data_IF_015556394566
#
_entry.id   IF_015556394566
#
_cell.length_a   1.000
_cell.length_b   1.000
_cell.length_c   1.000
_cell.angle_alpha   90.00
_cell.angle_beta   90.00
_cell.angle_gamma   90.00
#
_symmetry.space_group_name_H-M   'P 1'
#
loop_
_entity.id
_entity.type
_entity.pdbx_description
1 polymer ?
#
# COMPACT_ATOMS: atom_id res chain seq x y z
N UNK A 1 15.77 -38.13 -5.38
CA UNK A 1 16.15 -37.11 -4.57
C UNK A 1 15.11 -35.76 -4.52
N UNK A 2 15.33 -36.03 -3.30
CA UNK A 2 13.79 -34.69 -2.87
C UNK A 2 14.66 -33.99 -2.31
N UNK A 3 14.69 -32.69 -2.61
CA UNK A 3 15.17 -31.08 -3.01
C UNK A 3 13.78 -30.40 -2.16
N UNK A 4 13.20 -30.28 -0.92
CA UNK A 4 12.28 -29.08 -0.27
C UNK A 4 13.43 -27.94 -0.16
N UNK A 5 12.83 -26.88 -1.23
CA UNK A 5 13.51 -25.40 -0.79
C UNK A 5 12.26 -24.67 -0.14
N UNK A 6 11.36 -24.91 1.11
CA UNK A 6 10.43 -23.95 1.42
C UNK A 6 11.13 -23.19 2.26
N UNK A 7 11.74 -21.75 1.23
CA UNK A 7 11.76 -20.40 1.76
C UNK A 7 10.54 -19.84 2.12
N UNK A 8 9.57 -20.38 2.35
CA UNK A 8 8.25 -19.55 2.93
C UNK A 8 8.54 -18.37 4.10
N UNK A 9 9.11 -17.40 3.83
CA UNK A 9 8.76 -16.45 5.22
C UNK A 9 7.31 -16.33 5.73
N UNK A 10 6.93 -16.98 7.00
CA UNK A 10 5.88 -16.88 7.13
C UNK A 10 4.73 -15.47 7.14
N UNK A 11 4.39 -15.61 6.17
CA UNK A 11 3.40 -14.41 6.16
C UNK A 11 1.96 -14.41 7.17
N UNK A 12 1.95 -12.49 7.33
CA UNK A 12 1.33 -13.31 9.05
C UNK A 12 -0.31 -13.42 8.43
N UNK A 13 -1.23 -14.46 8.06
CA UNK A 13 -2.50 -15.00 7.93
C UNK A 13 -3.38 -13.49 8.85
N UNK A 14 -3.54 -12.68 7.34
CA UNK A 14 -5.25 -12.08 7.62
C UNK A 14 -4.77 -11.14 9.02
N UNK A 15 -4.71 -9.66 8.74
CA UNK A 15 -4.74 -8.83 10.26
C UNK A 15 -5.89 -9.19 11.13
N UNK A 16 -5.95 -9.71 12.00
CA UNK A 16 -7.27 -9.99 13.25
C UNK A 16 -7.55 -8.65 13.59
N UNK A 17 -8.97 -7.88 13.63
CA UNK A 17 -9.17 -6.55 14.12
C UNK A 17 -8.08 -6.52 15.63
N UNK A 18 -7.86 -7.36 16.55
CA UNK A 18 -7.44 -7.37 17.79
C UNK A 18 -5.42 -7.30 17.12
N UNK A 19 -5.11 -7.38 15.98
CA UNK A 19 -3.80 -7.04 16.00
C UNK A 19 -3.61 -6.26 14.64
N UNK A 20 -4.26 -5.05 14.59
CA UNK A 20 -4.27 -4.08 13.45
C UNK A 20 -3.59 -2.96 14.26
N UNK A 21 -3.09 -2.71 15.59
CA UNK A 21 -2.36 -1.79 16.32
C UNK A 21 -1.10 -2.29 16.30
N UNK A 22 -0.56 -3.52 16.23
CA UNK A 22 1.00 -4.41 16.36
C UNK A 22 1.00 -4.17 14.96
N UNK A 23 0.17 -4.99 14.05
CA UNK A 23 0.53 -5.11 12.49
C UNK A 23 1.45 -3.00 12.31
N UNK A 24 0.24 -2.10 12.49
CA UNK A 24 0.66 -0.80 11.98
C UNK A 24 1.81 -0.47 12.37
N UNK A 25 2.52 -0.83 13.69
CA UNK A 25 3.59 -0.50 14.25
C UNK A 25 4.98 -1.63 13.74
N UNK A 26 4.19 -2.56 13.07
CA UNK A 26 5.28 -3.36 12.21
C UNK A 26 6.17 -2.55 11.22
N UNK A 27 4.89 -2.52 10.27
CA UNK A 27 5.04 -1.59 8.66
C UNK A 27 5.65 -0.28 9.50
N UNK A 28 5.43 0.55 10.33
CA UNK A 28 5.79 2.06 10.27
C UNK A 28 7.46 1.90 10.83
N UNK A 29 7.92 0.96 11.74
CA UNK A 29 8.99 0.54 11.87
C UNK A 29 9.99 0.24 11.01
N UNK A 30 9.27 -0.45 9.81
CA UNK A 30 10.39 -1.01 8.53
C UNK A 30 9.91 0.74 7.98
N UNK A 31 9.04 1.44 7.61
CA UNK A 31 9.05 2.27 6.45
C UNK A 31 9.89 3.04 6.48
N UNK A 32 11.33 3.52 7.63
CA UNK A 32 12.43 4.53 7.25
C UNK A 32 13.25 3.69 6.16
N UNK A 33 13.61 2.36 6.34
CA UNK A 33 14.30 1.79 5.56
C UNK A 33 13.84 1.75 4.06
N UNK A 34 12.36 1.53 4.02
CA UNK A 34 11.98 0.99 2.76
C UNK A 34 11.94 2.61 1.94
N UNK A 35 11.78 3.45 2.57
CA UNK A 35 11.31 4.86 2.17
C UNK A 35 13.46 5.27 1.13
N UNK A 36 14.37 5.00 2.42
CA UNK A 36 15.66 5.40 1.82
C UNK A 36 16.06 4.37 1.19
N UNK A 37 15.79 3.04 0.19
CA UNK A 37 16.28 2.25 -0.99
C UNK A 37 14.89 2.88 -1.74
N UNK A 38 13.46 2.16 -2.10
CA UNK A 38 12.64 2.90 -2.94
C UNK A 38 13.48 3.77 -4.03
N UNK A 39 14.07 4.93 -3.63
CA UNK A 39 14.69 6.10 -4.78
C UNK A 39 15.92 5.19 -5.84
N UNK A 40 16.64 4.35 -5.24
CA UNK A 40 17.67 3.61 -5.51
C UNK A 40 17.11 2.85 -6.92
N UNK A 41 15.58 2.34 -7.15
CA UNK A 41 15.26 1.56 -7.81
C UNK A 41 14.35 1.95 -8.47
N UNK A 42 14.80 3.72 -9.22
CA UNK A 42 14.03 4.52 -10.27
C UNK A 42 13.72 3.84 -11.48
N UNK A 43 13.08 2.95 -11.94
CA UNK A 43 12.90 2.47 -13.04
C UNK A 43 13.27 3.20 -14.23
N UNK A 44 14.51 2.20 -14.67
CA UNK A 44 14.76 2.61 -16.36
C UNK A 44 13.87 3.01 -17.11
N UNK A 45 14.48 4.13 -18.12
CA UNK A 45 13.30 4.32 -19.30
C UNK A 45 14.24 3.27 -20.32
N UNK A 46 13.81 2.20 -20.78
CA UNK A 46 12.45 2.08 -21.59
C UNK A 46 11.42 1.08 -20.57
N UNK A 47 12.21 0.56 -19.65
CA UNK A 47 11.65 0.01 -18.54
C UNK A 47 12.30 -1.51 -18.07
N UNK A 48 11.83 -1.88 -16.71
CA UNK A 48 13.30 -2.95 -16.14
C UNK A 48 12.92 -4.11 -17.16
N UNK A 49 12.09 -4.61 -17.86
CA UNK A 49 11.94 -5.99 -18.45
C UNK A 49 12.87 -5.62 -19.86
N UNK A 50 12.87 -4.63 -20.82
CA UNK A 50 13.19 -4.43 -21.67
C UNK A 50 15.06 -3.87 -21.41
N UNK A 51 14.87 -3.49 -20.12
CA UNK A 51 16.31 -3.06 -19.88
C UNK A 51 17.19 -4.45 -19.68
N UNK A 52 16.68 -5.09 -18.51
CA UNK A 52 17.49 -6.44 -18.12
C UNK A 52 17.61 -7.26 -19.76
N UNK A 53 16.10 -7.05 -20.26
CA UNK A 53 16.81 -8.21 -22.04
C UNK A 53 17.39 -7.74 -22.47
N UNK A 54 18.36 -6.77 -22.84
CA UNK A 54 19.22 -5.85 -23.61
C UNK A 54 20.13 -6.55 -22.91
N UNK A 55 20.57 -5.95 -21.98
CA UNK A 55 21.44 -6.33 -20.64
C UNK A 55 22.07 -8.11 -20.85
N UNK A 56 20.91 -8.87 -21.01
CA UNK A 56 21.57 -10.19 -21.41
C UNK A 56 21.69 -10.61 -22.57
N UNK A 57 21.53 -9.60 -23.79
CA UNK A 57 21.66 -9.91 -24.74
C UNK A 57 20.50 -10.67 -25.85
N UNK A 58 19.18 -10.65 -25.20
CA UNK A 58 18.65 -11.17 -25.93
C UNK A 58 17.77 -10.14 -26.64
N UNK A 59 17.12 -10.86 -27.93
CA UNK A 59 15.80 -10.51 -28.83
C UNK A 59 14.61 -10.15 -28.12
N UNK A 60 13.77 -9.26 -28.95
CA UNK A 60 11.93 -9.52 -28.30
C UNK A 60 11.90 -10.76 -28.62
N UNK A 61 12.19 -11.52 -29.79
CA UNK A 61 11.61 -13.04 -30.14
C UNK A 61 12.32 -14.13 -29.25
N UNK A 62 13.77 -14.07 -28.54
CA UNK A 62 14.22 -14.54 -27.69
C UNK A 62 13.41 -14.70 -26.36
N UNK A 63 12.85 -13.68 -25.64
CA UNK A 63 12.27 -13.44 -24.57
C UNK A 63 10.69 -14.10 -24.46
N UNK A 64 10.27 -13.66 -26.38
CA UNK A 64 8.85 -14.15 -26.48
C UNK A 64 9.01 -15.81 -26.96
N UNK A 65 10.32 -16.50 -26.78
CA UNK A 65 10.40 -17.88 -26.85
C UNK A 65 10.04 -18.64 -25.60
N UNK A 66 10.85 -17.93 -24.30
CA UNK A 66 11.05 -18.02 -23.32
C UNK A 66 9.69 -17.73 -22.88
N UNK A 67 8.52 -16.98 -23.23
CA UNK A 67 7.68 -16.54 -22.28
C UNK A 67 6.41 -17.49 -23.22
N UNK A 68 6.63 -18.45 -23.84
CA UNK A 68 5.49 -19.06 -24.95
C UNK A 68 4.92 -17.64 -25.55
N UNK A 69 5.02 -16.61 -25.93
CA UNK A 69 4.19 -15.76 -26.57
C UNK A 69 4.75 -15.43 -28.37
N UNK A 70 3.90 -14.73 -28.78
CA UNK A 70 4.56 -14.15 -29.76
C UNK A 70 5.38 -12.60 -29.42
N UNK A 71 6.24 -12.63 -30.59
CA UNK A 71 7.13 -11.18 -30.28
C UNK A 71 6.33 -10.15 -30.36
N UNK A 72 5.26 -9.69 -30.75
CA UNK A 72 4.22 -8.88 -30.46
C UNK A 72 3.75 -8.49 -29.22
N UNK A 73 3.67 -9.64 -28.35
CA UNK A 73 2.95 -9.60 -27.49
C UNK A 73 4.07 -8.98 -26.41
N UNK A 74 5.59 -9.34 -26.40
CA UNK A 74 6.66 -8.51 -25.74
C UNK A 74 7.11 -7.15 -25.95
N UNK A 75 6.55 -6.85 -27.45
CA UNK A 75 6.94 -5.42 -27.57
C UNK A 75 5.67 -4.15 -26.80
N UNK A 76 4.37 -5.18 -26.82
CA UNK A 76 3.51 -4.36 -25.69
C UNK A 76 3.31 -4.77 -24.78
N UNK A 77 4.17 -5.57 -24.27
CA UNK A 77 4.29 -5.52 -22.91
C UNK A 77 5.69 -4.63 -22.40
N UNK A 78 6.20 -4.78 -23.11
CA UNK A 78 7.44 -3.46 -22.66
C UNK A 78 7.01 -1.98 -22.88
N UNK A 79 5.81 -1.91 -23.69
CA UNK A 79 5.59 -0.93 -24.01
C UNK A 79 4.78 -0.33 -22.84
N UNK A 80 3.90 -1.16 -22.36
CA UNK A 80 2.74 -1.07 -21.65
C UNK A 80 3.69 -0.56 -19.64
N UNK A 81 4.65 -1.46 -19.67
CA UNK A 81 5.68 -1.25 -18.31
C UNK A 81 6.13 0.14 -18.83
N UNK A 82 6.55 0.51 -19.51
CA UNK A 82 7.33 1.77 -20.00
C UNK A 82 6.21 2.62 -19.55
N UNK A 83 4.71 2.82 -19.98
CA UNK A 83 3.51 3.70 -19.91
C UNK A 83 2.94 3.49 -18.35
N UNK A 84 3.28 2.22 -17.34
CA UNK A 84 2.58 2.02 -16.33
C UNK A 84 1.24 1.40 -16.36
N UNK A 85 1.05 0.69 -17.00
CA UNK A 85 -0.21 0.07 -17.73
C UNK A 85 0.18 -1.17 -17.56
N UNK A 86 1.04 -2.25 -17.16
CA UNK A 86 1.63 -3.61 -16.71
C UNK A 86 0.70 -3.95 -15.95
N UNK A 87 0.24 -5.20 -16.33
CA UNK A 87 -0.31 -6.06 -15.40
C UNK A 87 0.10 -6.83 -14.75
N UNK A 88 0.64 -6.78 -12.94
CA UNK A 88 1.93 -7.41 -12.31
C UNK A 88 2.03 -8.44 -12.79
N UNK A 89 1.19 -9.85 -12.79
CA UNK A 89 1.21 -10.91 -13.16
C UNK A 89 1.85 -11.31 -14.90
N UNK A 90 1.80 -10.06 -15.84
CA UNK A 90 2.78 -9.93 -16.86
C UNK A 90 4.01 -10.09 -16.37
N UNK A 91 4.00 -8.92 -15.34
CA UNK A 91 5.44 -8.86 -15.17
C UNK A 91 5.99 -9.72 -14.48
N UNK A 92 5.37 -10.52 -13.58
CA UNK A 92 6.14 -11.61 -13.07
C UNK A 92 6.46 -12.87 -13.98
N UNK A 93 5.57 -13.26 -14.52
CA UNK A 93 5.99 -13.99 -16.01
C UNK A 93 7.24 -13.63 -17.03
N UNK A 94 7.37 -12.06 -17.04
CA UNK A 94 8.39 -11.80 -17.84
C UNK A 94 9.67 -11.86 -16.77
N UNK A 95 9.66 -11.78 -15.78
CA UNK A 95 10.86 -11.75 -14.69
C UNK A 95 11.18 -13.38 -14.47
N UNK A 96 10.35 -14.30 -14.42
CA UNK A 96 10.05 -15.25 -13.89
C UNK A 96 11.21 -15.92 -15.79
N UNK A 97 10.54 -15.55 -16.83
CA UNK A 97 11.15 -15.87 -17.91
C UNK A 97 13.02 -15.38 -18.19
N UNK A 98 12.97 -14.64 -17.70
CA UNK A 98 14.32 -14.04 -17.87
C UNK A 98 15.51 -14.60 -16.46
N UNK A 99 14.77 -15.40 -15.56
CA UNK A 99 15.16 -15.82 -14.30
C UNK A 99 15.73 -14.71 -13.07
N UNK A 100 14.54 -13.82 -13.40
CA UNK A 100 14.21 -12.39 -12.35
C UNK A 100 13.50 -12.98 -11.51
N UNK A 101 13.95 -12.26 -10.02
CA UNK A 101 12.65 -12.33 -9.00
C UNK A 101 11.85 -10.86 -9.14
N UNK A 102 10.39 -10.88 -9.15
CA UNK A 102 9.97 -9.53 -9.08
C UNK A 102 9.54 -9.10 -7.55
N UNK A 103 9.78 -8.45 -6.80
CA UNK A 103 9.22 -7.92 -5.49
C UNK A 103 8.94 -6.88 -5.76
N UNK A 104 7.72 -6.87 -5.20
CA UNK A 104 6.13 -5.51 -5.30
C UNK A 104 6.35 -4.71 -3.56
N UNK A 105 6.70 -4.05 -3.48
CA UNK A 105 6.46 -2.80 -2.03
C UNK A 105 5.48 -2.04 -2.18
N UNK A 106 4.44 -1.58 -1.33
CA UNK A 106 4.41 -0.47 -0.78
C UNK A 106 4.98 0.20 0.71
N UNK A 107 5.51 1.34 0.24
CA UNK A 107 5.70 2.24 1.06
C UNK A 107 4.81 3.10 1.46
N UNK A 108 4.39 3.06 2.55
CA UNK A 108 3.39 4.04 2.81
C UNK A 108 4.24 5.94 3.35
N UNK A 109 3.61 6.58 2.62
CA UNK A 109 4.14 8.12 2.91
C UNK A 109 4.21 8.81 4.05
N UNK A 110 4.04 8.35 4.83
CA UNK A 110 3.34 8.60 6.33
C UNK A 110 3.08 7.61 7.43
N UNK A 111 3.49 7.53 8.44
CA UNK A 111 2.76 6.76 9.30
C UNK A 111 1.85 5.88 9.83
N UNK A 112 1.42 4.93 9.48
CA UNK A 112 0.61 4.06 9.35
C UNK A 112 -0.25 4.42 10.88
N UNK A 113 -0.10 4.58 11.81
CA UNK A 113 -0.60 5.38 12.90
C UNK A 113 -1.67 6.51 13.15
N UNK A 114 -0.63 7.53 12.36
CA UNK A 114 -0.68 8.81 12.08
C UNK A 114 -1.86 9.12 10.70
N UNK A 115 -1.86 7.97 10.09
CA UNK A 115 -2.66 7.87 9.18
C UNK A 115 -4.24 7.22 10.00
N UNK A 116 -4.20 6.23 10.77
CA UNK A 116 -5.70 6.47 11.60
C UNK A 116 -6.22 7.51 12.65
N UNK A 117 -4.72 7.84 13.42
CA UNK A 117 -5.30 8.72 14.46
C UNK A 117 -6.10 10.21 14.11
N UNK A 118 -5.38 10.96 12.43
CA UNK A 118 -5.72 11.64 11.84
C UNK A 118 -7.52 11.41 11.23
N UNK A 119 -7.66 10.60 10.83
CA UNK A 119 -8.59 10.07 10.54
C UNK A 119 -9.95 9.43 11.63
N UNK A 120 -9.80 8.81 12.74
CA UNK A 120 -10.33 9.16 13.76
C UNK A 120 -10.53 10.65 14.24
N UNK A 121 -10.06 11.34 14.52
CA UNK A 121 -10.18 12.66 14.82
C UNK A 121 -11.02 13.63 13.88
N UNK A 122 -10.81 13.63 12.56
CA UNK A 122 -12.12 13.76 11.31
C UNK A 122 -13.55 13.24 11.54
N UNK A 123 -13.28 12.08 11.78
CA UNK A 123 -14.75 11.39 12.25
C UNK A 123 -15.26 11.62 13.46
N UNK A 124 -14.17 12.24 14.72
CA UNK A 124 -14.57 12.27 15.83
C UNK A 124 -15.46 14.32 16.20
N UNK A 125 -14.64 14.87 15.12
CA UNK A 125 -15.17 15.91 14.75
C UNK A 125 -16.40 16.50 13.82
N UNK A 126 -16.28 15.79 12.95
CA UNK A 126 -17.55 15.48 12.20
C UNK A 126 -18.70 15.25 12.76
N UNK A 127 -19.07 14.03 13.85
CA UNK A 127 -20.09 13.85 15.00
C UNK A 127 -19.85 15.04 15.65
N UNK A 128 -19.23 15.80 16.53
CA UNK A 128 -19.28 16.62 17.39
C UNK A 128 -19.88 17.92 16.76
N UNK A 129 -19.57 18.05 15.11
CA UNK A 129 -19.73 19.29 14.53
C UNK A 129 -21.71 19.33 14.73
N UNK A 130 -22.23 17.87 14.54
CA UNK A 130 -23.37 17.56 14.28
C UNK A 130 -24.38 17.51 15.79
N UNK A 131 -23.66 17.15 16.61
CA UNK A 131 -24.36 17.21 18.43
C UNK A 131 -24.23 18.69 18.32
N UNK A 132 -22.88 19.39 18.28
CA UNK A 132 -23.29 21.34 18.81
C UNK A 132 -23.66 21.86 17.88
N UNK A 133 -24.16 21.71 16.58
CA UNK A 133 -25.48 21.63 15.77
C UNK A 133 -26.94 21.79 16.62
N UNK A 134 -26.89 21.06 17.42
CA UNK A 134 -28.13 20.49 18.12
C UNK A 134 -28.13 21.32 19.29
N UNK A 135 -26.99 21.15 20.17
CA UNK A 135 -27.24 21.84 21.49
C UNK A 135 -27.09 23.18 21.72
N UNK A 136 -26.47 24.21 20.20
CA UNK A 136 -26.37 25.43 20.03
C UNK A 136 -28.42 25.94 19.92
N UNK A 137 -28.90 24.77 20.03
CA UNK A 137 -30.62 25.32 20.29
C UNK A 137 -31.12 25.15 21.59
N UNK A 138 -29.94 24.41 22.47
CA UNK A 138 -30.18 24.53 23.88
C UNK A 138 -29.19 25.40 24.44
N UNK A 139 -28.97 26.48 24.36
CA UNK A 139 -28.37 27.78 24.86
C UNK A 139 -26.94 26.81 25.47
N UNK A 140 -26.48 25.66 25.55
CA UNK A 140 -25.16 25.29 26.77
C UNK A 140 -24.13 25.30 25.77
N UNK A 141 -23.05 26.18 25.75
CA UNK A 141 -22.06 26.54 25.10
C UNK A 141 -20.69 25.81 25.99
N UNK A 142 -20.28 24.72 26.11
CA UNK A 142 -19.13 24.26 26.69
C UNK A 142 -17.89 25.06 26.08
N UNK A 143 -16.86 25.22 27.08
CA UNK A 143 -15.61 26.03 26.57
C UNK A 143 -15.06 25.37 26.24
N UNK A 144 -13.84 26.14 25.31
CA UNK A 144 -13.39 25.05 24.15
C UNK A 144 -11.89 24.09 24.97
N UNK A 145 -11.59 24.27 26.37
CA UNK A 145 -11.03 23.25 26.69
C UNK A 145 -11.79 21.94 27.05
N UNK A 146 -12.95 21.84 27.38
CA UNK A 146 -13.80 20.81 27.14
C UNK A 146 -14.29 20.53 26.05
N UNK A 147 -14.16 21.06 25.59
CA UNK A 147 -14.41 20.59 23.40
C UNK A 147 -13.52 19.95 23.33
N UNK A 148 -12.38 20.27 23.49
CA UNK A 148 -10.51 19.60 22.67
C UNK A 148 -10.79 17.94 23.94
N UNK A 149 -10.69 18.04 24.87
CA UNK A 149 -10.92 16.63 25.78
C UNK A 149 -12.27 15.77 25.34
N UNK A 150 -13.41 16.24 24.90
CA UNK A 150 -14.57 15.23 24.33
C UNK A 150 -13.47 15.20 23.50
N UNK A 151 -13.15 15.76 22.03
CA UNK A 151 -12.70 15.82 20.69
C UNK A 151 -11.56 14.52 20.90
N UNK A 152 -10.57 14.38 21.90
CA UNK A 152 -9.85 13.52 21.97
C UNK A 152 -9.78 12.27 22.67
N UNK A 153 -10.80 12.45 23.67
CA UNK A 153 -11.84 11.06 23.96
C UNK A 153 -12.30 9.92 22.56
N UNK A 154 -13.23 10.85 21.81
CA UNK A 154 -13.72 10.45 20.75
C UNK A 154 -12.84 10.02 19.87
N UNK A 155 -11.84 10.55 19.78
CA UNK A 155 -11.05 10.22 18.62
C UNK A 155 -9.89 8.84 18.99
N UNK A 156 -9.77 9.14 20.62
CA UNK A 156 -9.31 7.75 21.01
C UNK A 156 -10.47 6.48 20.63
N UNK A 157 -11.24 6.13 20.68
CA UNK A 157 -12.66 5.22 20.86
C UNK A 157 -12.97 5.07 19.56
N UNK A 158 -12.53 6.06 18.71
CA UNK A 158 -12.49 5.60 17.41
C UNK A 158 -11.36 4.44 16.29
N UNK A 159 -10.13 4.89 17.17
CA UNK A 159 -9.13 4.56 16.68
C UNK A 159 -8.78 3.14 16.01
N UNK A 160 -9.69 1.75 16.81
CA UNK A 160 -9.44 0.38 16.32
C UNK A 160 -10.80 0.48 15.97
N UNK A 161 -12.00 1.17 16.21
CA UNK A 161 -13.26 0.83 15.23
C UNK A 161 -13.57 0.06 13.90
N UNK A 162 -14.43 -0.69 13.48
CA UNK A 162 -14.38 -1.20 12.63
C UNK A 162 -15.33 0.53 11.97
N UNK A 163 -14.85 -0.07 10.18
CA UNK A 163 -15.44 1.31 9.65
C UNK A 163 -15.25 2.69 9.98
N UNK A 164 -13.62 3.00 10.46
CA UNK A 164 -13.49 3.90 10.84
C UNK A 164 -13.17 4.92 8.80
N UNK A 165 -12.57 4.02 8.13
CA UNK A 165 -12.74 4.33 6.52
C UNK A 165 -13.84 4.62 6.47
N UNK A 166 -15.14 4.04 6.02
CA UNK A 166 -16.16 4.29 5.85
C UNK A 166 -16.72 5.52 5.34
N UNK A 167 -16.84 6.14 4.34
CA UNK A 167 -17.96 7.74 4.15
C UNK A 167 -18.85 7.42 4.17
N UNK A 168 -19.52 6.61 4.21
CA UNK A 168 -20.95 6.15 4.32
C UNK A 168 -22.52 6.62 5.10
N UNK A 169 -21.06 6.95 6.75
CA UNK A 169 -21.93 7.63 7.87
C UNK A 169 -22.98 9.16 7.14
N UNK A 170 -24.37 8.63 5.99
CA UNK A 170 -25.13 9.31 6.25
C UNK A 170 -25.67 9.95 7.17
#
# INVERSE_FOLDING_TARGET
MHCKTSSGVPMPKVVNPKHRRSSRQLIDSRRPALADVAPLFDRPQPGWVATIRQSLGMTRRDLARRMHVAESTVARLEASECAGTIQLDTLHRAAEAMDCELHYVLVPRRPLEDMVIEQARKRAAALMSRATHTMLLEDQKPDDESLQKLLSEMTADRIDTPGLWDDTER
#
